data_IF_901055185065
#
_entry.id   IF_901055185065
#
_cell.length_a   1.000
_cell.length_b   1.000
_cell.length_c   1.000
_cell.angle_alpha   90.00
_cell.angle_beta   90.00
_cell.angle_gamma   90.00
#
_symmetry.space_group_name_H-M   'P 1'
#
loop_
_entity.id
_entity.type
_entity.pdbx_description
1 polymer ?
#
# COMPACT_ATOMS: atom_id res chain seq x y z
N UNK A 1 -1.63 0.81 -25.09
CA UNK A 1 -2.63 2.00 -24.98
C UNK A 1 -1.78 3.26 -25.90
N UNK A 2 -2.76 3.96 -26.90
CA UNK A 2 -2.00 4.85 -27.80
C UNK A 2 -2.01 6.07 -27.09
N UNK A 3 -2.36 6.33 -25.69
CA UNK A 3 -1.67 7.42 -24.88
C UNK A 3 -0.35 6.96 -24.73
N UNK A 4 0.59 6.02 -24.48
CA UNK A 4 1.57 5.60 -24.30
C UNK A 4 2.60 5.33 -25.71
N UNK A 5 2.40 5.75 -26.99
CA UNK A 5 3.01 6.65 -27.87
C UNK A 5 4.03 7.04 -27.42
N UNK A 6 3.63 8.16 -26.83
CA UNK A 6 4.91 8.83 -26.43
C UNK A 6 5.97 8.87 -25.83
N UNK A 7 5.86 7.73 -25.22
CA UNK A 7 7.12 6.55 -24.37
C UNK A 7 7.49 5.66 -25.07
N UNK A 8 7.28 5.08 -26.36
CA UNK A 8 7.60 4.13 -27.34
C UNK A 8 8.87 4.56 -27.85
N UNK A 9 9.70 3.70 -28.11
CA UNK A 9 10.84 4.16 -29.17
C UNK A 9 11.13 3.33 -30.42
N UNK A 10 10.04 1.93 -30.20
CA UNK A 10 9.94 1.73 -31.71
C UNK A 10 8.84 0.35 -31.13
N UNK A 11 9.00 -0.54 -32.87
CA UNK A 11 8.31 -1.70 -32.63
C UNK A 11 9.14 -2.81 -32.90
N UNK A 12 9.86 -3.60 -32.49
CA UNK A 12 10.38 -5.06 -32.73
C UNK A 12 9.35 -6.14 -32.92
N UNK A 13 9.61 -6.98 -34.24
CA UNK A 13 8.51 -8.00 -33.81
C UNK A 13 7.14 -7.92 -33.17
N UNK A 14 6.45 -6.86 -33.55
CA UNK A 14 5.28 -7.03 -32.58
C UNK A 14 5.56 -6.50 -31.30
N UNK A 15 6.63 -6.01 -30.54
CA UNK A 15 7.04 -5.82 -29.24
C UNK A 15 7.40 -4.89 -29.58
N UNK A 16 6.79 -4.00 -28.28
CA UNK A 16 6.95 -2.28 -28.21
C UNK A 16 8.27 -2.46 -27.53
N UNK A 17 8.87 -1.27 -27.85
CA UNK A 17 10.38 -1.28 -26.84
C UNK A 17 10.14 0.37 -26.21
N UNK A 18 10.30 0.38 -24.87
CA UNK A 18 10.08 1.65 -24.38
C UNK A 18 11.14 2.41 -24.33
N UNK A 19 11.01 3.68 -24.53
CA UNK A 19 12.05 4.63 -24.73
C UNK A 19 13.04 5.01 -23.14
N UNK A 20 13.51 4.37 -23.11
CA UNK A 20 14.85 4.56 -21.73
C UNK A 20 15.74 5.76 -21.51
N UNK A 21 15.74 6.78 -22.28
CA UNK A 21 15.91 8.29 -21.98
C UNK A 21 14.84 8.68 -21.57
N UNK A 22 14.05 8.78 -21.62
CA UNK A 22 12.88 9.24 -21.20
C UNK A 22 12.46 8.67 -20.05
N UNK A 23 12.38 6.86 -19.29
CA UNK A 23 12.48 6.60 -18.68
C UNK A 23 13.18 7.42 -17.47
N UNK A 24 14.70 7.30 -17.62
CA UNK A 24 15.33 8.03 -16.71
C UNK A 24 15.05 9.35 -16.61
N UNK A 25 14.37 10.07 -17.40
CA UNK A 25 14.64 11.39 -17.25
C UNK A 25 13.17 11.77 -16.27
N UNK A 26 11.91 10.70 -16.55
CA UNK A 26 10.88 10.35 -15.63
C UNK A 26 11.21 10.16 -13.86
N UNK A 27 11.84 9.14 -14.46
CA UNK A 27 12.36 8.52 -12.97
C UNK A 27 12.85 9.48 -12.23
N UNK A 28 14.10 10.05 -12.69
CA UNK A 28 14.69 11.44 -11.74
C UNK A 28 13.82 12.34 -11.77
N UNK A 29 12.52 12.70 -12.40
CA UNK A 29 12.00 13.86 -11.69
C UNK A 29 11.28 12.99 -10.55
N UNK A 30 10.58 11.80 -11.09
CA UNK A 30 9.61 11.28 -9.41
C UNK A 30 10.44 11.36 -8.56
N UNK A 31 12.07 10.54 -8.24
CA UNK A 31 12.85 10.40 -7.16
C UNK A 31 12.66 11.41 -6.82
N UNK A 32 13.40 13.07 -7.38
CA UNK A 32 13.50 14.10 -5.95
C UNK A 32 12.19 14.85 -5.44
N UNK A 33 10.92 15.08 -6.18
CA UNK A 33 9.66 14.89 -5.78
C UNK A 33 9.55 14.28 -4.59
N UNK A 34 10.22 12.81 -4.65
CA UNK A 34 9.15 11.86 -4.02
C UNK A 34 10.04 12.02 -2.41
N UNK A 35 11.83 11.73 -2.81
CA UNK A 35 12.21 12.67 -1.26
C UNK A 35 12.11 13.66 -0.61
N UNK A 36 11.88 15.22 -1.88
CA UNK A 36 11.27 16.37 -1.46
C UNK A 36 9.88 16.56 -0.50
N UNK A 37 9.41 15.71 -1.01
CA UNK A 37 8.11 15.55 -0.03
C UNK A 37 8.14 14.84 1.54
N UNK A 38 8.89 13.55 1.10
CA UNK A 38 9.28 12.74 2.19
C UNK A 38 9.99 13.67 3.18
N UNK A 39 10.85 14.39 2.81
CA UNK A 39 11.55 15.73 3.76
C UNK A 39 10.74 16.95 3.99
N UNK A 40 9.45 17.27 3.48
CA UNK A 40 8.38 17.82 4.38
C UNK A 40 7.42 17.09 4.95
N UNK A 41 7.75 15.53 5.55
CA UNK A 41 7.19 14.24 6.68
C UNK A 41 6.11 13.47 6.23
N UNK A 42 5.64 13.79 4.83
CA UNK A 42 4.69 13.28 3.93
C UNK A 42 5.39 11.51 3.88
N UNK A 43 3.87 11.18 3.69
CA UNK A 43 3.85 9.28 3.97
C UNK A 43 3.31 8.70 2.63
N UNK A 44 4.16 7.77 1.97
CA UNK A 44 3.89 6.87 0.84
C UNK A 44 3.46 5.38 1.29
N UNK A 45 1.79 5.24 0.59
CA UNK A 45 1.95 3.81 0.39
C UNK A 45 2.47 2.79 -0.76
N UNK A 46 2.81 1.93 -0.49
CA UNK A 46 2.96 1.04 -1.34
C UNK A 46 2.26 0.16 -1.46
N UNK A 47 1.81 -0.48 -2.96
CA UNK A 47 0.98 -0.94 -3.17
C UNK A 47 1.52 -1.97 -4.72
N UNK A 48 1.12 -3.48 -4.42
CA UNK A 48 1.26 -4.08 -5.48
C UNK A 48 1.43 -5.41 -5.24
N UNK A 49 -0.26 -5.81 -5.42
CA UNK A 49 -0.95 -7.19 -5.18
C UNK A 49 -0.30 -8.52 -6.80
N UNK A 50 0.30 -8.29 -7.54
CA UNK A 50 0.97 -8.94 -8.13
C UNK A 50 2.11 -10.15 -7.83
N UNK A 51 1.81 -11.53 -7.56
CA UNK A 51 2.64 -12.49 -6.99
C UNK A 51 3.88 -11.73 -6.79
N UNK A 52 4.98 -11.85 -8.56
CA UNK A 52 6.08 -11.31 -8.62
C UNK A 52 6.30 -9.74 -7.77
N UNK A 53 5.57 -8.60 -7.45
CA UNK A 53 5.92 -7.74 -6.63
C UNK A 53 5.90 -7.88 -5.51
N UNK A 54 4.83 -8.89 -4.74
CA UNK A 54 4.24 -9.01 -3.46
C UNK A 54 5.24 -9.13 -2.50
N UNK A 55 6.54 -9.84 -2.31
CA UNK A 55 7.61 -9.70 -1.58
C UNK A 55 8.64 -8.75 -1.40
N UNK A 56 8.40 -8.13 -2.68
CA UNK A 56 9.51 -7.00 -3.20
C UNK A 56 8.70 -5.22 -2.39
N UNK A 57 7.56 -5.28 -3.22
CA UNK A 57 7.08 -4.13 -2.11
C UNK A 57 7.22 -4.41 -0.61
N UNK A 58 6.70 -5.64 -0.10
CA UNK A 58 6.70 -5.69 1.41
C UNK A 58 8.17 -4.91 1.82
N UNK A 59 9.32 -5.78 1.10
CA UNK A 59 10.32 -5.31 1.52
C UNK A 59 11.06 -3.84 1.43
N UNK A 60 10.95 -3.21 0.36
CA UNK A 60 10.52 -2.19 0.57
C UNK A 60 10.24 -1.23 1.13
N UNK A 61 9.22 -1.24 1.16
CA UNK A 61 7.80 -0.69 2.34
C UNK A 61 8.69 -0.78 3.83
N UNK A 62 8.62 -1.70 4.27
CA UNK A 62 9.64 -2.19 5.45
C UNK A 62 11.31 -1.33 5.38
N UNK A 63 11.64 -1.75 4.65
CA UNK A 63 13.04 -0.54 4.36
C UNK A 63 12.97 0.90 4.59
N UNK A 64 12.26 1.14 4.17
CA UNK A 64 11.82 3.01 4.52
C UNK A 64 10.41 3.41 5.58
N UNK A 65 9.93 1.77 6.21
CA UNK A 65 9.14 2.13 7.29
C UNK A 65 7.90 2.82 7.12
N UNK A 66 7.38 2.44 6.17
CA UNK A 66 6.21 2.79 5.26
C UNK A 66 5.21 1.54 4.66
N UNK A 67 3.84 1.95 5.39
CA UNK A 67 2.82 0.85 4.70
C UNK A 67 2.78 0.21 3.89
N UNK A 68 2.59 -1.24 3.53
CA UNK A 68 2.10 -1.62 2.34
C UNK A 68 1.05 -2.12 2.25
N UNK A 69 0.58 -2.68 0.83
CA UNK A 69 -0.56 -3.41 0.51
C UNK A 69 0.07 -4.47 -0.62
N UNK A 70 -0.19 -5.39 -0.27
CA UNK A 70 0.81 -6.37 -1.24
C UNK A 70 0.39 -7.79 -1.61
N UNK A 71 -0.92 -8.23 -0.78
CA UNK A 71 -1.71 -9.23 -1.55
C UNK A 71 -3.35 -8.73 -2.34
N UNK A 72 -4.08 -8.51 -1.39
CA UNK A 72 -5.45 -7.92 -2.09
C UNK A 72 -5.60 -6.20 -1.67
N UNK A 73 -6.33 -5.90 -2.86
CA UNK A 73 -6.51 -4.27 -2.27
C UNK A 73 -8.58 -4.48 -1.94
N UNK A 74 -8.83 -4.26 -0.82
CA UNK A 74 -9.87 -4.31 -0.64
C UNK A 74 -10.72 -3.03 -0.70
N UNK A 75 -11.33 -2.78 -1.72
CA UNK A 75 -12.50 -1.92 -1.53
C UNK A 75 -12.42 -0.57 -1.00
N UNK A 76 -12.82 0.17 -0.59
CA UNK A 76 -12.94 1.50 0.57
C UNK A 76 -11.57 1.22 1.41
N UNK A 77 -10.38 1.22 0.87
CA UNK A 77 -9.35 0.80 1.85
C UNK A 77 -9.14 2.33 2.23
N UNK A 78 -8.97 3.29 1.79
CA UNK A 78 -8.52 4.44 2.06
C UNK A 78 -10.02 5.29 1.91
N UNK A 79 -11.19 5.55 1.34
CA UNK A 79 -11.99 5.72 1.02
C UNK A 79 -13.54 6.27 1.97
N UNK A 80 -13.14 4.73 2.70
CA UNK A 80 -13.75 4.18 3.84
C UNK A 80 -13.14 3.87 4.86
N UNK A 81 -11.90 4.97 5.39
CA UNK A 81 -10.00 4.08 6.34
C UNK A 81 -10.80 3.89 7.36
N UNK A 82 -12.00 4.47 7.83
CA UNK A 82 -12.74 4.15 9.58
C UNK A 82 -13.35 2.97 9.60
N UNK A 83 -13.87 2.07 8.81
CA UNK A 83 -14.04 1.05 9.24
C UNK A 83 -12.76 -0.30 8.85
N UNK A 84 -11.89 0.58 7.81
CA UNK A 84 -10.50 -0.74 7.78
C UNK A 84 -9.69 -0.19 8.79
N UNK A 85 -9.92 1.01 9.93
CA UNK A 85 -9.26 0.99 11.35
C UNK A 85 -10.04 0.12 12.25
N UNK A 86 -11.44 0.16 11.93
CA UNK A 86 -12.51 -1.11 13.09
C UNK A 86 -11.53 -2.57 12.83
N UNK A 87 -11.74 -2.95 11.58
CA UNK A 87 -10.71 -4.46 11.27
C UNK A 87 -9.43 -4.37 11.72
N UNK A 88 -8.98 -3.49 11.82
CA UNK A 88 -7.16 -3.17 12.47
C UNK A 88 -6.92 -3.90 13.62
N UNK A 89 -8.20 -2.99 14.29
CA UNK A 89 -8.58 -3.22 15.77
C UNK A 89 -8.61 -4.37 16.03
N UNK A 90 -9.86 -5.31 14.97
CA UNK A 90 -10.07 -6.25 15.82
C UNK A 90 -8.92 -7.34 15.59
N UNK A 91 -8.04 -7.20 14.56
CA UNK A 91 -6.69 -7.85 14.37
C UNK A 91 -5.95 -7.88 16.02
N UNK A 92 -5.94 -6.70 16.12
CA UNK A 92 -5.22 -6.40 17.35
C UNK A 92 -5.79 -7.22 18.80
N UNK A 93 -7.23 -6.94 18.79
CA UNK A 93 -8.01 -7.92 19.51
C UNK A 93 -7.33 -9.35 19.88
N UNK A 94 -7.76 -9.72 18.68
CA UNK A 94 -7.64 -11.09 18.60
C UNK A 94 -6.20 -11.62 18.69
N UNK A 95 -5.00 -10.97 18.28
CA UNK A 95 -3.89 -11.11 18.71
C UNK A 95 -3.70 -10.95 20.35
N UNK A 96 -4.04 -10.18 21.30
CA UNK A 96 -3.76 -9.55 22.57
C UNK A 96 -4.68 -11.10 23.16
N UNK A 97 -5.73 -11.75 22.37
CA UNK A 97 -6.72 -12.71 23.10
C UNK A 97 -5.85 -14.07 23.01
N UNK A 98 -5.02 -13.92 21.69
CA UNK A 98 -4.02 -15.16 21.83
C UNK A 98 -3.26 -15.04 22.85
N UNK A 99 -2.20 -14.28 22.86
CA UNK A 99 -0.93 -13.47 24.35
C UNK A 99 -1.97 -13.95 25.16
N UNK A 100 -2.95 -13.64 25.63
CA UNK A 100 -3.58 -13.73 27.15
C UNK A 100 -3.40 -15.04 26.90
N UNK A 101 -3.30 -16.11 26.23
CA UNK A 101 -4.49 -17.30 26.34
C UNK A 101 -5.86 -17.81 26.72
N UNK A 102 -6.23 -16.93 26.04
CA UNK A 102 -7.76 -16.44 26.28
C UNK A 102 -8.86 -16.97 25.39
N UNK A 103 -7.86 -17.69 23.87
CA UNK A 103 -8.12 -18.73 23.11
C UNK A 103 -8.73 -19.89 23.30
N UNK A 104 -7.44 -20.45 24.21
CA UNK A 104 -8.03 -21.88 25.12
C UNK A 104 -9.11 -21.65 25.61
N UNK A 105 -10.06 -21.06 26.29
CA UNK A 105 -10.81 -20.91 26.96
C UNK A 105 -12.11 -21.22 26.38
N UNK A 106 -12.34 -20.89 24.81
CA UNK A 106 -13.11 -20.97 23.82
C UNK A 106 -13.40 -22.18 23.46
N UNK A 107 -14.58 -22.75 23.21
CA UNK A 107 -14.40 -23.92 22.20
C UNK A 107 -13.59 -24.10 21.02
N UNK A 108 -13.51 -25.44 20.68
CA UNK A 108 -12.44 -25.34 19.43
C UNK A 108 -12.82 -24.99 18.16
N UNK A 109 -14.36 -24.82 18.08
CA UNK A 109 -14.78 -23.80 16.86
C UNK A 109 -14.59 -22.68 16.59
N UNK A 110 -14.22 -22.06 18.24
CA UNK A 110 -14.74 -20.56 18.07
C UNK A 110 -13.16 -20.39 17.83
N UNK A 111 -12.49 -21.02 18.78
CA UNK A 111 -10.66 -20.56 18.09
C UNK A 111 -10.30 -20.93 16.97
N UNK A 112 -10.48 -21.78 16.36
CA UNK A 112 -9.91 -22.17 14.73
C UNK A 112 -10.79 -21.14 13.57
N UNK A 113 -12.16 -20.49 14.48
CA UNK A 113 -12.55 -19.38 13.23
C UNK A 113 -12.19 -18.38 14.22
N UNK A 114 -11.80 -17.92 14.83
CA UNK A 114 -10.86 -16.70 15.11
C UNK A 114 -9.52 -16.74 14.79
N UNK A 115 -8.82 -17.94 15.02
CA UNK A 115 -7.48 -17.79 14.33
C UNK A 115 -7.34 -17.96 12.61
N UNK A 116 -8.64 -18.43 11.88
CA UNK A 116 -8.32 -18.23 10.23
C UNK A 116 -8.67 -16.52 10.21
N UNK A 117 -9.68 -16.01 11.09
CA UNK A 117 -10.07 -14.43 10.80
C UNK A 117 -8.56 -14.09 10.91
N UNK A 118 -7.67 -14.09 11.77
CA UNK A 118 -6.82 -13.40 12.16
C UNK A 118 -5.72 -13.40 10.96
N UNK A 119 -5.39 -14.78 10.77
CA UNK A 119 -4.48 -15.25 9.17
C UNK A 119 -5.13 -14.04 8.18
N UNK A 120 -6.20 -14.53 7.78
CA UNK A 120 -6.94 -13.70 6.83
C UNK A 120 -6.37 -11.93 7.21
N UNK A 121 -6.98 -11.47 8.09
CA UNK A 121 -6.81 -10.00 8.49
C UNK A 121 -5.38 -9.52 8.51
N UNK A 122 -4.21 -10.15 8.73
CA UNK A 122 -2.90 -9.96 9.16
C UNK A 122 -2.66 -10.01 7.57
N UNK A 123 -2.93 -10.90 6.82
CA UNK A 123 -2.13 -10.92 5.22
C UNK A 123 -3.03 -9.64 4.77
N UNK A 124 -4.06 -9.45 4.82
CA UNK A 124 -4.43 -8.05 3.88
C UNK A 124 -4.47 -7.00 4.81
N UNK A 125 -4.66 -6.69 5.85
CA UNK A 125 -4.52 -5.89 6.93
C UNK A 125 -2.99 -5.22 7.38
N UNK A 126 -2.11 -5.85 8.12
CA UNK A 126 -0.91 -6.36 8.28
C UNK A 126 -0.11 -5.34 8.05
N UNK A 127 -0.22 -4.65 6.66
CA UNK A 127 0.95 -4.04 6.08
C UNK A 127 0.45 -2.66 6.47
N UNK A 128 -1.10 -2.22 6.41
CA UNK A 128 -0.89 -0.80 7.02
C UNK A 128 -1.32 -0.51 8.52
N UNK A 129 -1.22 -1.77 9.38
CA UNK A 129 -1.80 -1.68 10.61
C UNK A 129 -1.12 -0.65 11.66
N UNK A 130 0.05 0.23 11.76
CA UNK A 130 0.64 1.32 11.97
C UNK A 130 -0.14 2.63 10.72
N UNK A 131 -0.58 2.45 10.01
CA UNK A 131 -0.92 3.69 9.62
C UNK A 131 -2.47 4.23 10.22
N UNK A 132 -1.54 5.67 11.06
CA UNK A 132 -2.93 6.27 12.01
C UNK A 132 -3.65 7.18 10.96
N UNK A 133 -2.81 7.95 9.67
CA UNK A 133 -3.58 8.67 8.77
C UNK A 133 -3.45 8.30 7.40
N UNK A 134 -4.44 8.94 6.62
CA UNK A 134 -4.03 8.99 5.07
C UNK A 134 -2.80 9.13 4.44
N UNK A 135 -2.28 8.08 3.45
CA UNK A 135 -1.06 8.60 3.27
C UNK A 135 -0.89 9.90 1.88
N UNK A 136 0.31 10.38 1.65
CA UNK A 136 0.07 11.58 0.88
C UNK A 136 0.13 11.17 -0.40
N UNK A 137 0.85 10.29 -0.53
CA UNK A 137 1.46 9.71 -1.64
C UNK A 137 1.29 7.83 -1.73
N UNK A 138 1.04 7.73 -2.88
CA UNK A 138 0.63 6.17 -3.29
C UNK A 138 1.74 5.76 -4.40
N UNK A 139 2.63 4.93 -4.21
CA UNK A 139 3.31 4.30 -5.17
C UNK A 139 2.64 2.97 -5.41
N UNK A 140 2.59 2.35 -6.75
CA UNK A 140 2.02 1.46 -7.57
C UNK A 140 2.47 0.25 -8.81
N UNK A 141 2.34 -0.74 -8.15
CA UNK A 141 3.20 -1.36 -9.12
C UNK A 141 1.84 -2.32 -10.06
N UNK A 142 2.12 -2.04 -11.36
CA UNK A 142 0.87 -2.52 -12.08
C UNK A 142 -0.37 -1.83 -11.73
N UNK A 143 -0.40 -0.52 -12.59
CA UNK A 143 -1.48 0.59 -12.67
C UNK A 143 -2.83 0.00 -13.29
N UNK A 144 -3.37 -1.13 -14.04
CA UNK A 144 -4.52 -1.75 -14.68
C UNK A 144 -4.86 -2.65 -13.65
N UNK A 145 -4.11 -3.29 -12.80
CA UNK A 145 -4.28 -4.09 -11.98
C UNK A 145 -5.26 -4.12 -10.75
N UNK A 146 -4.24 -2.78 -10.48
CA UNK A 146 -4.13 -1.77 -9.08
C UNK A 146 -5.34 -0.51 -9.06
N UNK A 147 -6.20 -0.27 -10.62
CA UNK A 147 -7.34 0.56 -10.82
C UNK A 147 -8.44 1.06 -9.50
N UNK A 148 -8.64 0.55 -8.70
CA UNK A 148 -9.62 0.57 -7.77
C UNK A 148 -8.60 1.28 -6.95
N UNK A 149 -7.38 0.86 -6.36
CA UNK A 149 -6.55 1.99 -5.61
C UNK A 149 -6.22 3.03 -6.09
N UNK A 150 -5.47 3.42 -7.15
CA UNK A 150 -5.78 4.27 -7.61
C UNK A 150 -7.07 5.25 -8.43
N UNK A 151 -8.19 4.77 -8.09
CA UNK A 151 -8.98 5.30 -8.43
C UNK A 151 -9.61 5.89 -7.06
N UNK A 152 -9.44 5.51 -5.69
CA UNK A 152 -9.56 5.94 -4.56
C UNK A 152 -8.69 7.02 -3.79
N UNK A 153 -7.56 6.70 -4.18
CA UNK A 153 -5.98 7.61 -3.63
C UNK A 153 -6.87 9.38 -4.99
N UNK A 154 -7.13 8.93 -5.75
CA UNK A 154 -7.26 10.33 -6.87
C UNK A 154 -8.50 10.88 -6.59
N UNK A 155 -9.45 9.96 -5.60
CA UNK A 155 -10.73 11.22 -5.47
C UNK A 155 -9.91 11.28 -3.92
N UNK A 156 -9.36 11.05 -3.38
CA UNK A 156 -8.92 11.85 -2.13
C UNK A 156 -7.14 12.73 -2.38
N UNK A 157 -7.20 13.27 -3.22
CA UNK A 157 -6.24 13.94 -3.84
C UNK A 157 -5.06 13.47 -3.45
N UNK A 158 -4.62 12.05 -3.24
CA UNK A 158 -3.24 11.20 -2.96
C UNK A 158 -2.56 11.63 -4.25
N UNK A 159 -1.29 11.53 -4.16
CA UNK A 159 -0.76 11.44 -5.46
C UNK A 159 -0.36 10.22 -5.69
N UNK A 160 -0.41 9.46 -7.09
CA UNK A 160 -0.17 8.31 -7.79
C UNK A 160 1.57 8.44 -8.53
N UNK A 161 2.05 7.78 -8.13
CA UNK A 161 3.38 7.32 -8.20
C UNK A 161 3.26 5.97 -9.33
N UNK A 162 2.96 5.75 -10.52
CA UNK A 162 3.61 4.46 -10.71
C UNK A 162 4.60 3.89 -11.92
N UNK A 163 5.23 2.98 -12.29
CA UNK A 163 5.91 2.50 -13.51
C UNK A 163 4.99 2.24 -14.18
N UNK A 164 4.89 2.51 -15.36
CA UNK A 164 3.96 2.15 -16.89
C UNK A 164 4.51 1.39 -17.45
N UNK A 165 3.76 0.25 -18.03
CA UNK A 165 3.74 -0.14 -19.04
C UNK A 165 3.24 -0.01 -20.32
N UNK A 166 3.28 -0.33 -21.38
CA UNK A 166 2.84 -0.15 -22.87
C UNK A 166 0.88 -0.32 -23.10
N UNK A 167 0.37 -1.21 -22.30
CA UNK A 167 -0.65 -1.25 -21.97
C UNK A 167 -1.66 -0.40 -21.02
N UNK A 168 -0.77 0.53 -20.28
CA UNK A 168 -1.57 1.29 -19.16
C UNK A 168 -1.90 2.80 -19.69
N UNK A 169 -2.61 3.05 -19.10
CA UNK A 169 -3.04 4.96 -19.24
C UNK A 169 -2.24 5.83 -18.23
N UNK A 170 -1.26 6.59 -19.08
CA UNK A 170 -0.88 7.46 -18.25
C UNK A 170 -1.83 8.64 -17.65
N UNK A 171 -2.60 8.80 -17.77
CA UNK A 171 -3.38 9.64 -17.43
C UNK A 171 -3.98 9.83 -16.28
N UNK A 172 -3.95 8.76 -15.55
CA UNK A 172 -4.77 7.90 -14.46
C UNK A 172 -3.53 7.98 -13.20
N UNK A 173 -2.31 8.52 -13.70
CA UNK A 173 -1.10 8.63 -12.66
C UNK A 173 -0.53 10.02 -12.67
N UNK A 174 -0.24 10.33 -11.54
CA UNK A 174 0.54 12.43 -11.58
C UNK A 174 1.47 11.81 -11.73
N UNK A 175 2.67 10.74 -11.44
CA UNK A 175 4.03 10.86 -11.46
C UNK A 175 4.12 9.59 -12.41
N UNK A 176 4.09 9.35 -13.45
CA UNK A 176 4.52 8.33 -14.63
C UNK A 176 5.98 8.29 -14.87
N UNK A 177 6.38 6.71 -14.66
CA UNK A 177 7.43 6.23 -14.81
C UNK A 177 7.37 5.08 -16.07
N UNK A 178 7.68 5.32 -17.15
CA UNK A 178 7.76 4.83 -18.28
C UNK A 178 8.75 3.68 -18.23
N UNK A 179 8.04 2.08 -17.98
CA UNK A 179 8.79 1.35 -17.78
C UNK A 179 8.31 -0.22 -17.75
N UNK A 180 8.88 -1.55 -17.02
CA UNK A 180 8.33 -2.39 -17.65
C UNK A 180 7.99 -3.12 -16.38
N UNK A 181 6.85 -3.40 -16.20
CA UNK A 181 6.05 -3.48 -14.88
C UNK A 181 5.81 -4.98 -14.16
N UNK A 182 6.37 -6.12 -14.98
CA UNK A 182 5.94 -7.35 -15.36
C UNK A 182 7.65 -7.73 -14.61
N UNK A 183 8.73 -7.42 -15.16
CA UNK A 183 10.14 -8.19 -14.64
C UNK A 183 10.39 -8.01 -13.40
N UNK A 184 11.09 -9.11 -13.15
CA UNK A 184 11.26 -8.89 -11.53
C UNK A 184 12.32 -7.91 -11.35
N UNK A 185 13.37 -7.93 -11.96
CA UNK A 185 14.75 -7.12 -11.89
C UNK A 185 14.14 -5.38 -11.88
N UNK A 186 12.94 -5.36 -12.92
CA UNK A 186 12.29 -4.00 -13.18
C UNK A 186 11.34 -3.30 -11.95
N UNK A 187 11.09 -4.22 -11.33
CA UNK A 187 10.00 -4.59 -9.73
C UNK A 187 10.88 -3.73 -8.85
N UNK A 188 12.06 -5.10 -8.51
CA UNK A 188 13.03 -4.77 -7.69
C UNK A 188 13.62 -3.08 -7.73
N UNK A 189 14.15 -2.55 -8.63
CA UNK A 189 14.22 -1.48 -9.14
C UNK A 189 13.70 -0.21 -8.88
N UNK A 190 12.59 -0.49 -9.02
CA UNK A 190 11.51 0.77 -9.21
C UNK A 190 11.25 0.60 -7.55
N UNK A 191 11.26 -0.45 -6.95
CA UNK A 191 10.54 -0.40 -5.34
C UNK A 191 11.76 0.13 -4.40
N UNK A 192 12.84 -0.13 -4.85
CA UNK A 192 14.32 0.38 -4.11
C UNK A 192 14.22 1.39 -4.22
N UNK A 193 14.29 1.90 -5.55
CA UNK A 193 14.81 3.74 -5.75
C UNK A 193 13.70 4.90 -5.03
N UNK A 194 12.30 3.44 -4.77
CA UNK A 194 11.04 4.62 -4.10
C UNK A 194 11.43 4.51 -3.01
N UNK A 195 12.14 3.39 -1.92
CA UNK A 195 12.08 3.31 -0.92
C UNK A 195 13.26 4.10 -0.26
N UNK A 196 14.51 4.00 -1.56
CA UNK A 196 15.68 5.10 -1.23
C UNK A 196 15.66 6.37 -1.26
N UNK A 197 14.58 6.82 -2.34
CA UNK A 197 14.13 8.66 -1.86
C UNK A 197 13.25 9.01 -0.90
N UNK A 198 12.45 7.72 0.17
CA UNK A 198 11.80 8.17 0.97
C UNK A 198 12.88 8.27 1.96
N UNK A 199 13.47 7.33 2.51
CA UNK A 199 14.87 7.35 3.74
C UNK A 199 15.98 8.56 3.15
N UNK A 200 16.35 9.07 2.27
CA UNK A 200 16.61 10.06 1.81
C UNK A 200 15.98 11.32 2.50
N UNK A 201 14.68 11.40 1.97
CA UNK A 201 14.20 12.97 1.99
C UNK A 201 13.59 12.70 4.33
N UNK A 202 13.52 11.00 4.80
CA UNK A 202 13.20 11.11 5.94
C UNK A 202 14.58 11.65 6.92
N UNK A 203 15.98 11.29 5.90
CA UNK A 203 16.94 11.68 7.00
C UNK A 203 17.19 13.51 6.90
N UNK A 204 16.82 13.90 5.36
CA UNK A 204 16.96 15.55 5.73
C UNK A 204 16.18 16.00 6.84
N UNK A 205 14.42 15.47 6.55
CA UNK A 205 13.63 15.70 7.68
C UNK A 205 14.29 15.64 9.87
N UNK A 206 15.05 14.56 9.75
CA UNK A 206 15.87 14.46 10.92
C UNK A 206 16.56 15.17 11.44
N UNK A 207 17.51 15.44 10.08
CA UNK A 207 18.73 16.96 10.39
C UNK A 207 18.10 17.92 10.23
N UNK A 208 16.57 18.73 10.06
CA UNK A 208 16.23 19.77 10.28
C UNK A 208 15.55 20.25 11.77
N UNK A 209 15.27 18.99 12.61
CA UNK A 209 15.19 19.18 13.92
C UNK A 209 13.55 19.30 13.80
N UNK A 210 12.76 19.35 12.97
CA UNK A 210 11.28 19.17 13.27
C UNK A 210 10.84 17.69 13.41
N UNK A 211 10.38 17.63 14.50
CA UNK A 211 9.33 16.24 15.45
C UNK A 211 7.74 16.29 14.66
N UNK A 212 7.54 15.22 14.23
CA UNK A 212 6.35 15.02 13.40
C UNK A 212 5.82 13.95 14.92
N UNK A 213 5.60 15.59 15.93
CA UNK A 213 3.91 14.77 16.68
C UNK A 213 2.88 13.78 15.94
N UNK A 214 2.97 12.48 16.40
CA UNK A 214 1.36 11.85 16.09
C UNK A 214 1.12 11.66 17.64
N UNK A 215 -0.05 12.57 17.94
CA UNK A 215 -0.73 12.12 19.58
C UNK A 215 -1.43 10.78 19.72
N UNK A 216 -0.73 9.92 20.96
CA UNK A 216 -1.46 8.72 21.22
C UNK A 216 -3.03 9.13 21.77
N UNK A 217 -3.81 7.56 21.12
CA UNK A 217 -5.08 8.07 21.52
C UNK A 217 -5.31 7.69 22.91
N UNK A 218 -6.23 8.16 23.93
CA UNK A 218 -6.01 8.18 25.26
C UNK A 218 -6.51 6.26 25.28
N UNK A 219 -6.68 5.97 26.49
CA UNK A 219 -7.04 4.76 27.29
C UNK A 219 -8.21 4.33 27.27
N UNK A 220 -9.17 5.72 27.59
CA UNK A 220 -10.64 5.89 27.63
C UNK A 220 -11.51 5.38 26.10
N UNK A 221 -10.66 5.92 25.47
CA UNK A 221 -11.40 5.73 23.83
C UNK A 221 -10.77 3.83 23.56
N UNK A 222 -9.85 3.02 23.81
CA UNK A 222 -9.91 1.93 23.52
C UNK A 222 -10.79 0.93 24.31
N UNK A 223 -10.87 1.18 25.46
CA UNK A 223 -11.79 0.28 26.27
C UNK A 223 -13.42 0.44 25.51
N UNK A 224 -13.78 1.81 25.44
CA UNK A 224 -15.22 1.57 24.67
C UNK A 224 -15.30 0.92 23.21
N UNK A 225 -13.82 1.01 22.79
CA UNK A 225 -13.98 0.02 21.60
C UNK A 225 -14.04 -1.63 21.46
N UNK A 226 -13.28 -1.36 22.85
CA UNK A 226 -13.43 -3.32 23.13
C UNK A 226 -14.92 -3.78 23.22
N UNK A 227 -15.24 -2.76 23.86
CA UNK A 227 -16.94 -3.34 24.17
C UNK A 227 -18.17 -3.34 23.00
N UNK A 228 -17.74 -2.51 22.17
CA UNK A 228 -17.64 -2.23 20.84
C UNK A 228 -17.96 -3.36 20.04
N UNK A 229 -16.92 -3.91 19.71
CA UNK A 229 -16.07 -5.08 18.96
C UNK A 229 -16.82 -6.28 19.67
N UNK A 230 -16.56 -6.30 20.43
CA UNK A 230 -17.28 -7.54 21.69
C UNK A 230 -18.93 -7.61 21.14
N UNK A 231 -19.54 -6.70 20.90
CA UNK A 231 -21.07 -6.47 21.06
C UNK A 231 -21.70 -6.83 19.66
N UNK A 232 -20.86 -6.45 18.88
CA UNK A 232 -20.90 -6.33 17.11
C UNK A 232 -20.24 -7.76 16.45
N UNK A 233 -21.03 -9.12 16.87
CA UNK A 233 -21.15 -10.28 16.00
C UNK A 233 -20.95 -9.90 14.24
N UNK A 234 -20.88 -8.97 13.96
CA UNK A 234 -21.45 -9.16 12.52
C UNK A 234 -20.18 -8.81 11.75
N UNK A 235 -20.98 -9.99 10.76
CA UNK A 235 -19.76 -10.42 9.59
C UNK A 235 -19.26 -9.18 8.54
N UNK A 236 -18.43 -9.52 8.47
CA UNK A 236 -17.70 -8.13 7.13
C UNK A 236 -17.87 -9.04 6.21
N UNK A 237 -18.79 -8.86 5.40
CA UNK A 237 -19.03 -9.54 4.21
C UNK A 237 -17.75 -9.66 3.37
N UNK A 238 -16.67 -10.11 2.83
CA UNK A 238 -15.97 -9.73 2.50
C UNK A 238 -16.59 -10.94 0.79
N UNK A 239 -16.91 -9.47 -0.20
CA UNK A 239 -17.69 -9.81 -1.49
C UNK A 239 -16.47 -11.40 -2.15
N UNK A 240 -17.41 -12.47 -2.39
CA UNK A 240 -16.80 -13.81 -3.26
C UNK A 240 -17.14 -12.83 -4.66
N UNK A 241 -15.96 -12.35 -5.41
CA UNK A 241 -15.52 -12.10 -6.47
C UNK A 241 -15.58 -13.27 -7.27
N UNK A 242 -16.27 -14.05 -7.62
CA UNK A 242 -15.95 -15.37 -8.66
C UNK A 242 -14.91 -15.69 -9.45
N UNK A 243 -14.22 -17.02 -9.17
CA UNK A 243 -13.35 -17.06 -9.70
C UNK A 243 -13.44 -17.27 -11.25
N UNK A 244 -12.82 -16.85 -12.57
CA UNK A 244 -13.29 -17.28 -14.15
C UNK A 244 -11.80 -16.95 -14.17
#
# INVERSE_FOLDING_TARGET
NPKMKKFIFGVRKNIYIIDLQKTLRYFRYTYNVVRDRAAEGQTMIFVGTKKQASETIKKAAQDCGMPYVNHRWLGGMLTNFGTIKKSIRKLEIIKKMREEGQLDLLTKKEAIMLSRKEEKLELYLGGIKDMHKLPDMMFVLDAVKEKIAIAEARRLGITVVAPLDTNCDPDVVDLPIPGNDDAIRSIHLFCNEMAAAMNEGKAVLAESGVETSGEPISQAEQDELIAEAVAEGGEINFGEGEEA
#
